data_IF_112402598748
#
_entry.id   IF_112402598748
#
_cell.length_a   1.000
_cell.length_b   1.000
_cell.length_c   1.000
_cell.angle_alpha   90.00
_cell.angle_beta   90.00
_cell.angle_gamma   90.00
#
_symmetry.space_group_name_H-M   'P 1'
#
loop_
_entity.id
_entity.type
_entity.pdbx_description
1 polymer ?
#
# COMPACT_ATOMS: atom_id res chain seq x y z
N UNK A 1 2.52 -3.52 -18.44
CA UNK A 1 1.36 -4.13 -19.33
C UNK A 1 2.05 -5.38 -20.14
N UNK A 2 1.30 -6.02 -19.92
CA UNK A 2 1.39 -7.66 -20.50
C UNK A 2 0.37 -7.95 -21.91
N UNK A 3 0.59 -8.39 -23.17
CA UNK A 3 -0.21 -8.73 -24.25
C UNK A 3 -0.30 -10.24 -24.02
N UNK A 4 -1.46 -10.74 -24.10
CA UNK A 4 -1.69 -12.05 -24.44
C UNK A 4 -0.72 -13.26 -25.02
N UNK A 5 -0.42 -12.29 -25.91
CA UNK A 5 0.92 -13.22 -27.01
C UNK A 5 2.17 -13.02 -26.00
N UNK A 6 2.06 -11.99 -25.37
CA UNK A 6 3.80 -11.94 -24.48
C UNK A 6 4.53 -13.15 -24.25
N UNK A 7 5.53 -13.58 -24.74
CA UNK A 7 5.41 -14.89 -23.79
C UNK A 7 6.25 -15.05 -22.66
N UNK A 8 6.82 -13.33 -22.13
CA UNK A 8 6.90 -13.40 -20.74
C UNK A 8 6.02 -12.69 -20.07
N UNK A 9 4.83 -12.69 -20.02
CA UNK A 9 3.50 -12.51 -19.61
C UNK A 9 3.80 -13.02 -18.06
N UNK A 10 3.92 -14.37 -18.44
CA UNK A 10 3.98 -14.37 -16.36
C UNK A 10 4.67 -13.64 -15.51
N UNK A 11 5.75 -12.93 -16.39
CA UNK A 11 6.81 -12.16 -15.05
C UNK A 11 6.16 -10.83 -14.27
N UNK A 12 4.56 -10.60 -15.35
CA UNK A 12 3.96 -9.31 -15.31
C UNK A 12 2.45 -9.83 -14.73
N UNK A 13 2.22 -11.06 -14.59
CA UNK A 13 1.54 -11.09 -14.19
C UNK A 13 0.94 -10.79 -12.27
N UNK A 14 -0.10 -10.50 -12.40
CA UNK A 14 -0.13 -9.48 -10.95
C UNK A 14 -1.81 -10.47 -10.61
N UNK A 15 -1.93 -10.52 -9.07
CA UNK A 15 -2.85 -11.24 -8.47
C UNK A 15 -3.17 -10.42 -6.77
N UNK A 16 -4.40 -9.89 -7.17
CA UNK A 16 -4.75 -8.78 -5.96
C UNK A 16 -5.50 -9.67 -5.35
N UNK A 17 -5.45 -9.43 -3.51
CA UNK A 17 -5.94 -9.68 -2.76
C UNK A 17 -6.57 -9.11 -2.13
N UNK A 18 -7.89 -9.28 -1.69
CA UNK A 18 -8.88 -8.41 -0.36
C UNK A 18 -8.77 -6.78 -1.28
N UNK A 19 -8.45 -5.62 -0.21
CA UNK A 19 -8.91 -4.81 -1.19
C UNK A 19 -8.24 -4.08 -2.00
N UNK A 20 -6.71 -3.95 -1.37
CA UNK A 20 -5.80 -3.81 -2.48
C UNK A 20 -4.44 -4.34 -2.89
N UNK A 21 -4.21 -5.45 -1.24
CA UNK A 21 -2.70 -6.27 -1.60
C UNK A 21 -2.45 -6.33 -2.83
N UNK A 22 -1.63 -7.08 -3.18
CA UNK A 22 -1.22 -7.73 -4.74
C UNK A 22 -0.31 -8.93 -4.58
N UNK A 23 -0.19 -9.76 -5.07
CA UNK A 23 1.00 -10.94 -5.28
C UNK A 23 1.75 -10.80 -6.48
N UNK A 24 2.84 -9.81 -7.15
CA UNK A 24 3.60 -9.85 -8.23
C UNK A 24 5.00 -10.94 -8.60
N UNK A 25 5.73 -10.48 -8.97
CA UNK A 25 7.23 -11.01 -9.39
C UNK A 25 7.75 -11.68 -8.45
N UNK A 26 8.08 -12.78 -8.52
CA UNK A 26 8.89 -13.86 -7.03
C UNK A 26 10.08 -13.82 -8.04
N UNK A 27 10.60 -13.39 -7.29
CA UNK A 27 12.28 -13.22 -7.58
C UNK A 27 13.43 -14.24 -6.99
N UNK A 28 12.28 -15.53 -6.09
CA UNK A 28 13.27 -16.52 -5.45
C UNK A 28 12.49 -17.63 -5.80
N UNK A 29 11.97 -18.17 -6.92
CA UNK A 29 10.86 -19.31 -7.47
C UNK A 29 10.35 -18.80 -8.74
N UNK A 30 9.19 -19.79 -8.97
CA UNK A 30 8.84 -19.64 -10.01
C UNK A 30 7.74 -18.21 -10.78
N UNK A 31 8.05 -17.95 -11.47
CA UNK A 31 7.84 -16.37 -11.75
C UNK A 31 6.16 -16.42 -12.35
N UNK A 32 5.11 -17.02 -11.08
CA UNK A 32 4.08 -16.64 -11.17
C UNK A 32 3.34 -16.12 -9.70
N UNK A 33 2.19 -15.73 -10.09
CA UNK A 33 1.22 -15.15 -9.15
C UNK A 33 0.28 -16.09 -8.62
N UNK A 34 0.32 -17.07 -9.11
CA UNK A 34 -0.57 -18.52 -9.14
C UNK A 34 0.04 -19.45 -7.63
N UNK A 35 -1.05 -19.89 -6.53
CA UNK A 35 -0.54 -20.20 -5.76
C UNK A 35 0.56 -19.49 -4.57
N UNK A 36 0.34 -18.52 -4.31
CA UNK A 36 0.91 -17.64 -3.73
C UNK A 36 0.27 -16.57 -3.09
N UNK A 37 0.65 -15.93 -2.50
CA UNK A 37 0.08 -15.00 -1.12
C UNK A 37 1.10 -13.79 -0.25
N UNK A 38 0.27 -13.19 0.44
CA UNK A 38 1.30 -12.35 1.79
C UNK A 38 0.86 -12.79 2.90
N UNK A 39 2.18 -13.20 3.44
CA UNK A 39 2.55 -14.04 4.30
C UNK A 39 2.51 -12.76 5.48
N UNK A 40 2.75 -11.14 5.46
CA UNK A 40 2.80 -10.31 6.64
C UNK A 40 3.31 -9.17 5.85
N UNK A 41 2.69 -8.27 7.07
CA UNK A 41 3.14 -6.95 6.66
C UNK A 41 3.18 -5.85 7.98
N UNK A 42 3.74 -5.11 7.87
CA UNK A 42 4.06 -3.63 8.90
C UNK A 42 3.96 -2.93 8.30
N UNK A 43 3.24 -1.68 8.89
CA UNK A 43 3.06 -0.59 8.49
C UNK A 43 3.40 0.95 9.44
N UNK A 44 4.09 1.49 8.28
CA UNK A 44 4.73 2.75 9.60
C UNK A 44 3.95 3.64 9.63
N UNK A 45 4.09 4.48 10.31
CA UNK A 45 3.18 5.81 10.57
C UNK A 45 4.59 6.66 10.23
N UNK A 46 4.26 7.27 8.61
CA UNK A 46 4.92 8.06 8.15
C UNK A 46 4.80 9.80 8.80
N UNK A 47 3.94 10.03 9.45
CA UNK A 47 3.64 10.93 9.72
C UNK A 47 4.02 11.33 11.07
N UNK A 48 4.45 10.47 12.19
CA UNK A 48 4.78 10.56 13.41
C UNK A 48 6.22 11.49 12.65
N UNK A 49 6.99 10.58 11.84
CA UNK A 49 8.30 10.35 11.74
C UNK A 49 8.85 12.47 11.10
N UNK A 50 7.61 12.84 10.31
CA UNK A 50 7.54 14.17 9.89
C UNK A 50 7.38 14.79 11.06
N UNK A 51 6.34 14.69 11.95
CA UNK A 51 6.43 15.43 12.99
C UNK A 51 7.01 15.97 13.74
N UNK A 52 8.09 14.81 14.19
CA UNK A 52 9.24 14.84 14.75
C UNK A 52 10.25 15.45 14.44
N UNK A 53 10.47 15.76 13.04
CA UNK A 53 11.07 17.02 12.17
C UNK A 53 10.72 18.51 11.81
N UNK A 54 9.06 18.98 11.71
CA UNK A 54 8.55 20.01 11.47
C UNK A 54 9.55 20.77 12.26
N UNK A 55 10.28 21.15 13.28
CA UNK A 55 10.19 22.35 14.17
C UNK A 55 12.15 22.40 13.72
N UNK A 56 12.59 21.50 13.23
CA UNK A 56 13.97 21.93 12.48
C UNK A 56 13.50 23.30 11.51
N UNK A 57 14.53 24.35 11.10
CA UNK A 57 13.97 25.65 10.23
C UNK A 57 14.71 25.16 9.56
N UNK A 58 15.88 24.55 9.12
CA UNK A 58 16.41 24.41 7.77
C UNK A 58 15.70 23.45 7.12
N UNK A 59 15.22 23.35 5.84
CA UNK A 59 14.25 22.78 4.96
C UNK A 59 15.15 21.22 4.62
N UNK A 60 16.38 21.81 4.05
CA UNK A 60 17.97 20.65 3.84
C UNK A 60 17.87 19.30 4.90
N UNK A 61 18.37 20.23 6.18
CA UNK A 61 18.79 19.15 7.66
C UNK A 61 17.05 18.62 7.73
N UNK A 62 16.31 19.57 7.62
CA UNK A 62 14.83 18.73 8.20
C UNK A 62 14.09 17.36 7.50
N UNK A 63 14.40 17.67 5.77
CA UNK A 63 14.12 16.21 4.89
C UNK A 63 15.37 15.19 5.29
N UNK A 64 16.63 15.65 5.45
CA UNK A 64 17.40 14.64 5.51
C UNK A 64 17.47 14.04 6.90
N UNK A 65 17.02 15.05 7.75
CA UNK A 65 16.59 13.81 8.92
C UNK A 65 15.02 12.75 8.97
N UNK A 66 14.22 13.45 8.13
CA UNK A 66 13.37 12.73 8.37
C UNK A 66 13.65 11.21 7.42
N UNK A 67 14.53 11.31 6.60
CA UNK A 67 15.07 9.95 5.91
C UNK A 67 16.04 8.81 6.40
N UNK A 68 16.43 9.61 7.38
CA UNK A 68 17.45 9.04 8.06
C UNK A 68 16.51 8.39 9.37
N UNK A 69 15.41 9.04 9.93
CA UNK A 69 14.60 8.19 10.53
C UNK A 69 13.88 7.27 9.96
N UNK A 70 13.79 7.73 8.84
CA UNK A 70 12.47 6.56 8.04
C UNK A 70 13.17 5.08 7.79
N UNK A 71 14.58 5.50 7.00
CA UNK A 71 15.68 4.43 7.43
C UNK A 71 15.81 3.58 7.99
N UNK A 72 16.02 3.81 9.57
CA UNK A 72 15.97 3.45 11.20
C UNK A 72 14.66 2.63 10.97
N UNK A 73 13.74 3.38 10.98
CA UNK A 73 12.36 2.28 11.06
C UNK A 73 11.67 1.83 10.37
N UNK A 74 12.30 1.69 8.81
CA UNK A 74 12.28 0.63 7.75
C UNK A 74 13.41 -0.88 7.58
N UNK A 75 14.48 -0.76 8.38
CA UNK A 75 15.24 -1.65 9.18
C UNK A 75 14.68 -2.17 10.14
N UNK A 76 14.00 -1.58 11.29
CA UNK A 76 13.15 -2.42 12.25
C UNK A 76 11.76 -2.94 11.51
N UNK A 77 11.25 -2.56 10.44
CA UNK A 77 10.23 -2.99 9.97
C UNK A 77 10.54 -4.45 9.25
N UNK A 78 11.75 -4.29 8.44
CA UNK A 78 12.01 -5.63 7.43
C UNK A 78 12.70 -6.66 8.89
N UNK A 79 13.56 -6.47 9.29
CA UNK A 79 14.12 -7.11 10.62
C UNK A 79 12.61 -8.04 10.84
N UNK A 80 11.68 -6.92 11.94
CA UNK A 80 10.36 -7.45 12.23
C UNK A 80 10.08 -9.01 11.19
N UNK A 81 9.91 -8.39 10.02
CA UNK A 81 9.13 -9.38 9.23
C UNK A 81 10.13 -10.62 8.62
N UNK A 82 11.12 -10.42 8.78
CA UNK A 82 12.03 -11.88 8.67
C UNK A 82 11.73 -12.74 10.12
N UNK A 83 11.86 -11.66 11.12
CA UNK A 83 11.78 -12.82 12.45
C UNK A 83 10.37 -13.47 12.19
N UNK A 84 9.05 -12.75 11.81
CA UNK A 84 7.68 -13.61 11.45
C UNK A 84 8.07 -14.25 10.75
N UNK A 85 8.75 -14.55 9.67
CA UNK A 85 8.80 -15.48 8.57
C UNK A 85 9.09 -16.47 9.23
N UNK A 86 10.82 -16.25 9.93
CA UNK A 86 11.46 -17.15 10.07
C UNK A 86 10.29 -18.21 11.23
N UNK A 87 9.79 -17.39 12.43
CA UNK A 87 8.43 -17.99 12.99
C UNK A 87 7.44 -19.27 12.41
N UNK A 88 6.97 -18.42 11.48
CA UNK A 88 5.68 -18.80 10.56
C UNK A 88 6.64 -20.26 9.52
N UNK A 89 7.50 -20.73 9.43
CA UNK A 89 8.46 -21.66 8.52
C UNK A 89 8.23 -22.73 9.73
N UNK A 90 8.09 -22.78 11.02
CA UNK A 90 8.57 -23.92 11.56
C UNK A 90 7.07 -24.62 12.17
N UNK A 91 5.62 -23.83 11.60
CA UNK A 91 4.17 -24.10 11.36
C UNK A 91 4.40 -25.78 10.20
N UNK A 92 3.47 -26.31 10.52
CA UNK A 92 3.17 -27.72 10.28
C UNK A 92 2.23 -27.97 9.20
N UNK A 93 2.12 -28.21 7.95
CA UNK A 93 1.24 -28.32 7.01
C UNK A 93 -0.07 -29.03 7.01
N UNK A 94 -0.86 -29.48 8.00
CA UNK A 94 -1.35 -29.68 8.56
C UNK A 94 -2.00 -28.35 9.54
N UNK A 95 -1.50 -27.64 10.00
CA UNK A 95 -1.88 -26.26 10.20
C UNK A 95 -2.88 -25.36 9.55
N UNK A 96 -2.69 -25.77 8.38
CA UNK A 96 -3.21 -25.18 7.12
C UNK A 96 -3.76 -25.62 6.12
N UNK A 97 -4.48 -26.97 6.32
CA UNK A 97 -5.40 -27.75 5.22
C UNK A 97 -5.35 -27.41 3.99
N UNK A 98 -6.20 -26.26 3.98
CA UNK A 98 -6.54 -25.67 3.10
C UNK A 98 -5.72 -25.16 1.94
N UNK A 99 -5.01 -24.54 2.23
CA UNK A 99 -3.83 -24.00 1.78
C UNK A 99 -2.61 -25.00 1.12
N UNK A 100 -2.12 -25.76 2.22
CA UNK A 100 -1.25 -26.85 1.51
C UNK A 100 -1.79 -28.37 1.06
N UNK A 101 -3.30 -27.90 0.79
CA UNK A 101 -3.80 -29.17 0.16
C UNK A 101 -3.45 -28.98 -1.35
N UNK A 102 -2.58 -28.39 -2.12
CA UNK A 102 -1.96 -28.35 -3.64
C UNK A 102 -2.70 -26.63 -3.67
N UNK A 103 -2.99 -26.08 -3.32
CA UNK A 103 -3.47 -24.59 -3.38
C UNK A 103 -2.09 -23.52 -3.32
N UNK A 104 -1.41 -23.71 -2.61
CA UNK A 104 -0.34 -23.07 -2.15
C UNK A 104 1.06 -23.41 -2.81
N UNK A 105 1.95 -22.79 -4.39
CA UNK A 105 2.90 -23.47 -4.97
C UNK A 105 4.31 -24.58 -4.00
N UNK A 106 4.25 -25.69 -4.67
CA UNK A 106 4.87 -26.52 -4.12
C UNK A 106 3.96 -27.67 -3.03
N UNK A 107 3.13 -27.10 -2.16
CA UNK A 107 2.53 -27.62 -1.22
C UNK A 107 2.17 -29.30 -1.64
N UNK A 108 1.39 -29.66 -2.53
CA UNK A 108 1.32 -31.22 -2.90
C UNK A 108 2.94 -31.73 -2.17
N UNK A 109 3.99 -31.22 -1.92
CA UNK A 109 4.96 -32.44 -1.60
C UNK A 109 5.19 -32.64 -0.43
N UNK A 110 3.93 -31.75 0.19
CA UNK A 110 4.28 -31.72 1.79
C UNK A 110 3.69 -32.88 2.07
N UNK A 111 3.88 -33.53 3.51
CA UNK A 111 3.03 -34.44 4.76
C UNK A 111 2.71 -33.59 5.04
N UNK A 112 1.73 -33.99 5.97
CA UNK A 112 1.02 -33.18 7.16
C UNK A 112 1.41 -32.46 7.90
N UNK A 113 2.52 -33.63 8.74
CA UNK A 113 3.67 -33.04 9.72
C UNK A 113 5.14 -32.86 9.05
N UNK A 114 4.95 -32.38 7.92
CA UNK A 114 6.36 -31.30 7.13
C UNK A 114 5.90 -29.43 7.80
N UNK A 115 7.05 -29.28 7.99
CA UNK A 115 6.86 -27.78 8.11
C UNK A 115 6.62 -27.30 6.38
N UNK A 116 6.30 -25.91 6.66
CA UNK A 116 6.13 -25.09 5.41
C UNK A 116 7.25 -24.65 5.05
N UNK A 117 8.13 -24.72 5.43
CA UNK A 117 9.56 -23.93 5.11
C UNK A 117 10.01 -23.97 4.00
N UNK A 118 9.79 -25.19 3.37
CA UNK A 118 10.12 -25.16 2.09
C UNK A 118 9.71 -24.40 0.94
N UNK A 119 7.99 -24.13 1.15
CA UNK A 119 7.30 -23.29 0.21
C UNK A 119 6.78 -22.35 0.73
N UNK A 120 6.91 -21.81 1.96
CA UNK A 120 6.75 -20.27 2.54
C UNK A 120 7.45 -19.03 1.77
N UNK A 121 8.41 -19.57 1.48
CA UNK A 121 9.26 -18.35 0.84
C UNK A 121 8.59 -18.02 -0.39
N UNK A 122 7.47 -18.43 -0.98
CA UNK A 122 7.25 -18.16 -2.43
C UNK A 122 6.47 -17.26 -1.78
N UNK A 123 5.66 -16.96 -0.41
CA UNK A 123 5.10 -15.39 -0.33
C UNK A 123 5.84 -14.12 -0.02
N UNK A 124 5.04 -13.10 0.12
CA UNK A 124 5.36 -11.54 0.16
C UNK A 124 5.37 -11.21 1.67
N UNK A 125 6.30 -10.33 1.59
CA UNK A 125 6.21 -9.72 3.22
C UNK A 125 5.95 -7.88 2.56
N UNK A 126 5.18 -7.36 3.05
CA UNK A 126 4.58 -6.07 2.86
C UNK A 126 4.88 -5.01 3.96
N UNK A 127 5.92 -4.03 3.13
CA UNK A 127 6.27 -2.79 4.12
C UNK A 127 5.39 -1.66 3.94
N UNK A 128 4.16 -1.40 4.52
CA UNK A 128 3.43 -0.14 4.29
C UNK A 128 3.92 0.89 4.98
N UNK A 129 2.69 1.83 4.57
CA UNK A 129 2.76 3.33 4.89
C UNK A 129 1.43 3.96 5.26
N UNK A 130 1.41 4.78 6.03
CA UNK A 130 0.15 5.61 6.44
C UNK A 130 0.53 6.69 6.24
N UNK A 131 -0.85 7.85 5.45
CA UNK A 131 -0.31 9.17 5.82
C UNK A 131 0.87 10.14 5.23
N UNK A 132 1.06 9.99 3.88
CA UNK A 132 1.91 10.79 3.10
C UNK A 132 1.23 12.19 2.89
N UNK A 133 0.01 12.46 3.13
CA UNK A 133 -0.51 13.45 2.77
C UNK A 133 -0.34 14.27 3.77
N UNK A 134 -0.09 14.67 4.83
CA UNK A 134 -0.32 14.67 6.54
C UNK A 134 1.58 15.02 6.66
N UNK A 135 2.11 13.78 6.97
CA UNK A 135 3.45 13.64 6.96
C UNK A 135 4.30 14.87 5.76
N UNK A 136 3.63 15.16 4.57
CA UNK A 136 4.38 16.18 3.86
C UNK A 136 3.73 17.87 4.16
N UNK A 137 2.81 17.78 4.83
CA UNK A 137 2.49 19.36 5.59
C UNK A 137 3.33 19.10 6.55
N UNK A 138 3.27 18.42 7.50
CA UNK A 138 4.49 18.45 8.30
C UNK A 138 6.31 18.73 7.65
N UNK A 139 6.16 18.39 6.63
CA UNK A 139 7.81 18.41 5.92
C UNK A 139 7.78 20.00 5.60
N UNK A 140 6.53 20.27 4.68
CA UNK A 140 6.85 21.71 3.64
C UNK A 140 5.58 22.55 3.67
N UNK A 141 4.63 22.22 4.46
CA UNK A 141 3.48 23.06 4.82
C UNK A 141 2.21 22.85 3.66
N UNK A 142 2.26 21.90 2.73
CA UNK A 142 1.14 21.37 1.63
C UNK A 142 1.39 20.03 1.60
N UNK A 143 0.38 19.33 1.12
CA UNK A 143 0.09 18.05 0.57
C UNK A 143 0.37 17.82 -0.94
N UNK A 144 1.15 16.19 -1.15
CA UNK A 144 0.88 16.06 -2.89
C UNK A 144 -0.14 16.48 -3.87
N UNK A 145 -1.16 16.82 -3.11
CA UNK A 145 -2.19 17.37 -4.06
C UNK A 145 -2.33 19.10 -4.08
N UNK A 146 -1.65 19.31 -3.62
CA UNK A 146 -2.02 21.32 -3.69
C UNK A 146 -0.52 21.66 -4.28
N UNK A 147 0.72 21.28 -4.17
CA UNK A 147 1.42 21.37 -4.76
C UNK A 147 2.99 20.46 -5.23
N UNK A 148 3.85 20.98 -6.47
CA UNK A 148 4.53 19.88 -7.21
C UNK A 148 5.56 19.90 -6.12
N UNK A 149 6.15 20.55 -5.32
CA UNK A 149 7.17 20.28 -4.32
C UNK A 149 6.93 19.54 -3.63
N UNK A 150 6.24 19.55 -3.19
CA UNK A 150 5.43 18.52 -2.22
C UNK A 150 5.03 16.88 -2.63
N UNK A 151 4.48 16.98 -4.25
CA UNK A 151 4.67 15.52 -5.06
C UNK A 151 5.76 15.12 -5.23
N UNK A 152 6.82 15.92 -5.69
CA UNK A 152 8.07 15.25 -5.65
C UNK A 152 8.94 14.89 -4.55
N UNK A 153 8.43 15.23 -3.31
CA UNK A 153 9.49 14.91 -2.28
C UNK A 153 8.31 13.71 -1.61
N UNK A 154 7.30 13.68 -1.97
CA UNK A 154 6.42 12.45 -1.80
C UNK A 154 6.68 11.29 -2.84
N UNK A 155 6.86 11.22 -3.84
CA UNK A 155 7.49 10.61 -5.16
C UNK A 155 9.20 9.81 -4.45
N UNK A 156 9.63 10.97 -3.91
CA UNK A 156 11.50 10.31 -3.89
C UNK A 156 10.54 9.81 -1.80
N UNK A 157 10.16 10.02 -0.91
CA UNK A 157 9.73 9.40 -0.22
C UNK A 157 9.11 7.76 -0.56
N UNK A 158 8.52 7.44 -1.44
CA UNK A 158 8.21 6.16 -1.82
C UNK A 158 8.79 5.55 -2.31
N UNK A 159 9.56 6.22 -3.41
CA UNK A 159 10.81 5.57 -4.30
C UNK A 159 12.09 4.92 -2.94
N UNK A 160 12.51 5.85 -2.58
CA UNK A 160 13.16 5.51 -1.19
C UNK A 160 13.23 4.37 -0.62
N UNK A 161 11.50 4.23 -0.12
CA UNK A 161 10.97 3.07 0.66
C UNK A 161 11.01 1.85 -0.56
N UNK A 162 10.70 1.63 -1.35
CA UNK A 162 10.43 0.95 -2.57
C UNK A 162 12.49 0.17 -2.85
N UNK A 163 13.20 1.12 -3.33
CA UNK A 163 14.55 0.90 -2.94
C UNK A 163 15.02 0.11 -1.76
N UNK A 164 14.43 0.54 -0.92
CA UNK A 164 15.14 -0.03 0.46
C UNK A 164 14.29 -1.62 0.94
N UNK A 165 13.08 -1.60 0.05
CA UNK A 165 12.73 -3.19 0.03
C UNK A 165 13.21 -4.06 -0.73
N UNK A 166 13.90 -3.73 -1.81
CA UNK A 166 14.58 -4.12 -2.63
C UNK A 166 15.33 -4.31 -2.23
N UNK A 167 16.50 -4.24 -1.41
CA UNK A 167 17.48 -4.27 -0.78
C UNK A 167 17.64 -5.22 0.49
N UNK A 168 16.15 -5.43 1.10
CA UNK A 168 16.54 -6.17 2.12
C UNK A 168 15.35 -7.46 1.06
N UNK A 169 15.22 -7.31 -0.22
CA UNK A 169 14.93 -8.65 -0.49
C UNK A 169 15.83 -9.48 -0.78
N UNK A 170 17.25 -9.05 -1.15
CA UNK A 170 18.37 -9.63 -1.34
C UNK A 170 19.06 -9.76 0.04
N UNK A 171 19.21 -8.88 0.76
CA UNK A 171 19.63 -9.39 2.41
C UNK A 171 19.22 -10.70 2.92
N UNK A 172 17.58 -10.40 2.68
CA UNK A 172 17.11 -11.75 3.65
C UNK A 172 16.73 -12.56 2.37
N UNK A 173 16.52 -12.99 1.52
CA UNK A 173 16.09 -13.59 0.29
C UNK A 173 14.67 -14.27 0.50
N UNK A 174 13.99 -12.80 0.40
CA UNK A 174 12.64 -12.94 0.82
C UNK A 174 11.88 -11.60 -0.20
N UNK A 175 10.45 -12.07 -0.74
CA UNK A 175 9.87 -10.95 -1.58
C UNK A 175 9.07 -9.63 -0.60
N UNK A 176 10.23 -9.02 -0.69
CA UNK A 176 9.67 -7.56 0.21
C UNK A 176 9.08 -7.04 -1.10
N UNK A 177 8.13 -6.18 -0.62
CA UNK A 177 7.66 -4.92 -1.54
C UNK A 177 7.23 -3.80 -0.56
N UNK A 178 6.72 -2.30 -1.03
CA UNK A 178 6.40 -1.37 -0.68
C UNK A 178 4.29 -2.02 -1.05
N UNK A 179 3.44 -1.52 -0.06
CA UNK A 179 2.52 -1.81 0.34
C UNK A 179 1.97 0.07 0.22
N UNK A 180 0.95 0.09 -0.31
CA UNK A 180 -0.12 1.35 -0.09
C UNK A 180 -1.31 0.83 1.00
N UNK A 181 -1.16 0.85 2.20
CA UNK A 181 -1.77 -0.14 3.51
C UNK A 181 -3.13 0.13 3.58
N UNK A 182 -3.99 -0.84 3.53
CA UNK A 182 -5.57 -1.06 3.93
C UNK A 182 -5.58 -0.48 5.10
N UNK A 183 -6.01 0.90 5.50
CA UNK A 183 -5.98 0.97 7.30
C UNK A 183 -6.74 1.42 7.63
N UNK A 184 -7.63 1.21 7.43
CA UNK A 184 -9.12 1.60 7.70
C UNK A 184 -9.14 1.96 9.54
N UNK A 185 -9.21 1.19 10.22
CA UNK A 185 -8.83 1.36 11.98
C UNK A 185 -7.42 1.85 12.26
N UNK A 186 -6.40 1.22 11.60
CA UNK A 186 -5.04 2.02 11.76
C UNK A 186 -4.65 3.38 11.15
N UNK A 187 -5.21 4.10 10.85
CA UNK A 187 -5.47 4.92 10.10
C UNK A 187 -5.65 6.57 11.43
N UNK A 188 -6.75 6.03 11.79
CA UNK A 188 -7.55 6.44 13.53
C UNK A 188 -6.81 5.92 14.59
N UNK A 189 -6.50 4.94 14.77
CA UNK A 189 -5.38 4.44 15.79
C UNK A 189 -4.60 5.57 15.91
N UNK A 190 -3.67 5.94 14.87
CA UNK A 190 -2.23 6.59 14.29
C UNK A 190 -2.82 7.81 15.07
N UNK A 191 -3.48 8.50 14.71
CA UNK A 191 -3.82 10.16 14.71
C UNK A 191 -4.00 10.32 16.22
N UNK A 192 -4.97 9.05 17.01
CA UNK A 192 -5.39 9.54 18.22
C UNK A 192 -4.02 9.41 19.08
N UNK A 193 -2.92 8.79 18.44
CA UNK A 193 -1.99 8.41 19.35
C UNK A 193 -0.91 9.82 19.49
N UNK A 194 -0.74 9.79 18.57
CA UNK A 194 0.01 11.08 17.89
C UNK A 194 -0.62 12.57 18.16
N UNK A 195 -2.01 12.78 18.32
CA UNK A 195 -2.58 13.87 19.13
C UNK A 195 -2.34 14.15 20.20
N UNK A 196 -2.60 12.78 21.05
CA UNK A 196 -2.23 12.23 22.58
C UNK A 196 -0.69 12.76 22.56
N UNK A 197 0.12 12.45 22.03
CA UNK A 197 2.06 12.76 22.39
C UNK A 197 2.07 14.36 21.45
N UNK A 198 1.67 15.12 20.99
CA UNK A 198 1.76 15.95 19.71
C UNK A 198 1.19 16.89 20.14
N UNK A 199 -0.33 17.38 20.34
CA UNK A 199 -1.11 17.95 20.51
C UNK A 199 -2.12 17.67 19.05
N UNK A 200 -2.88 18.77 18.90
CA UNK A 200 -3.66 18.99 17.70
C UNK A 200 -2.90 19.72 17.19
N UNK A 201 -2.42 19.43 15.51
CA UNK A 201 -1.55 20.11 14.68
C UNK A 201 -2.30 20.42 13.52
N UNK A 202 -2.84 21.68 13.09
CA UNK A 202 -3.49 22.20 11.97
C UNK A 202 -3.12 21.37 10.41
N UNK A 203 -3.86 20.57 10.38
CA UNK A 203 -3.64 20.22 8.59
C UNK A 203 -3.23 18.43 8.69
N UNK A 204 -2.70 18.26 10.19
CA UNK A 204 -1.87 17.23 10.52
C UNK A 204 -2.75 16.18 11.14
N UNK A 205 -2.95 16.49 12.96
CA UNK A 205 -3.92 15.40 13.66
C UNK A 205 -5.34 16.16 13.93
N UNK A 206 -5.51 16.97 13.54
CA UNK A 206 -7.29 17.67 13.66
C UNK A 206 -8.10 17.02 13.39
N UNK A 207 -7.39 16.09 12.33
CA UNK A 207 -8.73 15.34 11.97
C UNK A 207 -8.78 13.81 12.76
N UNK A 208 -9.89 12.74 12.59
CA UNK A 208 -9.90 11.74 13.39
C UNK A 208 -9.16 10.45 12.49
N UNK A 209 -8.88 10.56 11.09
CA UNK A 209 -7.88 10.28 10.92
C UNK A 209 -6.60 10.53 9.78
N UNK A 210 -5.56 9.90 9.61
CA UNK A 210 -4.31 10.21 8.25
C UNK A 210 -5.43 9.50 7.14
N UNK A 211 -4.61 10.28 5.80
CA UNK A 211 -4.80 10.00 4.75
C UNK A 211 -4.11 8.56 4.86
N UNK A 212 -5.04 7.70 4.04
CA UNK A 212 -4.73 6.58 3.73
C UNK A 212 -3.64 6.66 2.69
N UNK A 213 -2.10 5.82 2.90
CA UNK A 213 -1.05 5.56 2.31
C UNK A 213 -0.58 7.05 1.24
N UNK A 214 -0.78 6.87 -0.39
CA UNK A 214 -0.46 8.07 -1.28
C UNK A 214 -1.85 9.05 -1.53
N UNK A 215 -2.83 8.51 -0.99
CA UNK A 215 -3.96 9.21 -1.72
C UNK A 215 -4.03 10.95 -1.37
N UNK A 216 -4.47 11.40 -2.47
CA UNK A 216 -5.03 12.34 -2.56
C UNK A 216 -5.91 12.84 -0.78
N UNK A 217 -6.30 13.72 -0.49
CA UNK A 217 -6.78 13.87 1.00
C UNK A 217 -8.41 14.04 0.83
N UNK A 218 -9.44 13.20 1.08
CA UNK A 218 -10.62 13.16 0.74
C UNK A 218 -11.57 13.89 1.03
N UNK A 219 -10.82 15.30 1.92
CA UNK A 219 -11.66 17.16 1.92
C UNK A 219 -10.68 17.63 1.06
N UNK A 220 -9.79 17.47 0.42
CA UNK A 220 -9.38 18.15 -0.88
C UNK A 220 -10.04 18.08 -2.00
N UNK A 221 -10.73 19.46 -1.82
CA UNK A 221 -11.70 19.18 -3.30
C UNK A 221 -10.89 19.29 -4.75
N UNK A 222 -10.77 18.11 -5.67
CA UNK A 222 -9.72 18.49 -6.83
C UNK A 222 -11.01 17.34 -7.90
N UNK A 223 -10.51 17.25 -8.98
CA UNK A 223 -11.24 16.53 -10.14
C UNK A 223 -10.36 15.12 -10.04
N UNK A 224 -11.39 14.13 -10.62
CA UNK A 224 -10.88 12.85 -10.68
C UNK A 224 -9.57 12.50 -11.74
N UNK A 225 -9.87 13.70 -12.28
CA UNK A 225 -8.72 13.80 -13.20
C UNK A 225 -6.85 14.06 -12.63
N UNK A 226 -6.97 15.20 -12.21
CA UNK A 226 -5.71 15.50 -11.17
C UNK A 226 -5.86 14.94 -10.16
N UNK A 227 -6.67 13.89 -9.38
CA UNK A 227 -6.44 12.76 -8.64
C UNK A 227 -5.44 11.90 -9.06
N UNK A 228 -5.92 11.15 -10.39
CA UNK A 228 -5.45 10.21 -11.18
C UNK A 228 -3.79 10.71 -11.53
N UNK A 229 -3.83 11.94 -11.90
CA UNK A 229 -2.14 12.58 -12.28
C UNK A 229 -1.61 12.28 -10.67
N UNK A 230 -1.84 12.83 -9.90
CA UNK A 230 -0.85 13.21 -8.70
C UNK A 230 -1.14 11.44 -7.81
N UNK A 231 -2.02 10.70 -8.40
CA UNK A 231 -2.13 9.23 -7.17
C UNK A 231 -1.17 8.32 -8.12
N UNK A 232 -1.62 8.22 -9.63
CA UNK A 232 -1.20 6.93 -10.28
C UNK A 232 0.46 7.10 -10.51
N UNK A 233 1.14 8.16 -10.33
CA UNK A 233 2.92 7.51 -10.08
C UNK A 233 3.18 6.84 -9.05
N UNK A 234 2.29 6.50 -8.11
CA UNK A 234 2.95 5.90 -6.71
C UNK A 234 2.98 4.58 -6.91
N UNK A 235 1.90 3.85 -8.11
CA UNK A 235 1.37 2.71 -8.25
C UNK A 235 2.62 1.91 -8.42
N UNK A 236 3.38 1.96 -9.45
CA UNK A 236 4.51 1.24 -9.96
C UNK A 236 5.79 1.43 -8.94
N UNK A 237 5.24 2.21 -7.52
CA UNK A 237 6.59 2.04 -6.72
C UNK A 237 5.72 1.50 -5.47
N UNK A 238 4.33 0.98 -5.52
CA UNK A 238 3.77 0.62 -4.30
C UNK A 238 3.35 -0.99 -5.09
N UNK A 239 4.21 -1.44 -5.49
CA UNK A 239 4.10 -3.29 -5.78
C UNK A 239 3.31 -4.07 -5.08
N UNK A 240 3.21 -4.12 -3.53
CA UNK A 240 3.12 -4.97 -2.89
C UNK A 240 1.41 -4.78 -2.88
N UNK A 241 0.76 -3.48 -3.61
CA UNK A 241 -0.42 -2.97 -3.59
C UNK A 241 -0.92 -1.91 -3.71
N UNK A 242 -1.74 -1.54 -4.51
CA UNK A 242 -2.31 -0.20 -4.18
C UNK A 242 -3.32 -0.30 -5.07
N UNK A 243 -4.91 1.12 -4.45
CA UNK A 243 -5.83 0.91 -5.26
C UNK A 243 -6.24 2.64 -5.20
N UNK A 244 -6.79 2.70 -7.03
CA UNK A 244 -7.10 3.70 -6.83
C UNK A 244 -8.97 4.08 -6.78
N UNK A 245 -9.51 5.21 -6.22
CA UNK A 245 -10.56 5.58 -6.02
C UNK A 245 -11.21 6.77 -6.74
N UNK A 246 -12.02 6.41 -7.12
CA UNK A 246 -13.14 7.46 -7.73
C UNK A 246 -14.68 7.80 -6.79
N UNK A 247 -15.28 8.50 -6.44
CA UNK A 247 -15.88 8.62 -6.00
C UNK A 247 -17.42 9.54 -6.86
N UNK A 248 -17.91 9.06 -7.13
CA UNK A 248 -19.37 9.67 -8.52
C UNK A 248 -20.79 9.98 -7.88
N UNK A 249 -21.32 11.20 -7.65
CA UNK A 249 -22.35 11.96 -7.33
C UNK A 249 -23.61 11.17 -8.39
N UNK A 250 -24.51 10.90 -7.88
CA UNK A 250 -25.74 10.22 -8.37
C UNK A 250 -25.94 9.14 -8.78
N UNK A 251 -26.97 8.57 -9.58
CA UNK A 251 -27.12 7.18 -9.93
C UNK A 251 -26.29 6.83 -11.26
N UNK A 252 -25.47 5.98 -11.19
CA UNK A 252 -24.55 5.59 -12.68
C UNK A 252 -25.24 4.76 -13.28
N UNK A 253 -26.38 3.84 -12.58
CA UNK A 253 -27.08 2.93 -13.48
C UNK A 253 -27.91 3.60 -14.70
N UNK A 254 -28.26 4.96 -14.78
CA UNK A 254 -28.75 6.02 -15.71
C UNK A 254 -27.56 6.16 -16.74
N UNK A 255 -26.33 6.30 -16.34
CA UNK A 255 -25.49 6.60 -17.22
C UNK A 255 -23.68 5.70 -17.37
N UNK A 256 -24.06 4.55 -17.87
CA UNK A 256 -23.00 4.01 -17.68
C UNK A 256 -21.83 4.70 -18.47
N UNK A 257 -21.87 5.55 -19.14
CA UNK A 257 -20.53 6.60 -19.78
C UNK A 257 -19.95 7.23 -18.66
N UNK A 258 -20.29 7.19 -17.46
CA UNK A 258 -19.46 7.61 -16.89
C UNK A 258 -18.16 6.88 -15.86
N UNK A 259 -19.10 5.27 -15.79
CA UNK A 259 -18.45 4.24 -15.77
C UNK A 259 -16.95 3.96 -16.82
N UNK A 260 -17.40 4.17 -17.67
CA UNK A 260 -16.47 4.03 -19.07
C UNK A 260 -15.44 4.72 -19.20
N UNK A 261 -15.67 6.35 -19.08
CA UNK A 261 -14.46 7.92 -18.28
C UNK A 261 -13.54 7.50 -17.64
N UNK A 262 -14.15 6.50 -16.79
CA UNK A 262 -13.12 6.34 -15.26
C UNK A 262 -12.24 5.20 -15.55
N UNK A 263 -12.82 3.93 -16.34
CA UNK A 263 -12.27 3.24 -17.13
C UNK A 263 -10.75 3.49 -18.38
N UNK A 264 -11.52 4.40 -19.02
CA UNK A 264 -10.51 5.01 -19.80
C UNK A 264 -9.37 6.35 -19.29
N UNK A 265 -9.73 7.00 -18.01
CA UNK A 265 -8.58 7.38 -17.65
C UNK A 265 -7.87 6.40 -17.05
N UNK A 266 -8.35 5.46 -15.78
CA UNK A 266 -7.63 4.41 -15.32
C UNK A 266 -5.98 3.76 -16.18
N UNK A 267 -6.89 3.53 -17.50
CA UNK A 267 -5.99 2.92 -18.42
C UNK A 267 -4.92 4.31 -18.92
N UNK A 268 -5.48 5.06 -19.58
CA UNK A 268 -4.80 6.70 -19.95
C UNK A 268 -2.96 6.96 -18.86
N UNK A 269 -3.42 6.30 -17.31
CA UNK A 269 -3.19 6.80 -16.47
C UNK A 269 -2.10 5.54 -15.84
N UNK A 270 -2.33 4.61 -16.37
CA UNK A 270 -1.44 3.28 -16.28
C UNK A 270 -2.07 2.60 -15.05
N UNK A 271 -3.21 3.12 -14.91
CA UNK A 271 -4.13 2.48 -13.12
C UNK A 271 -4.49 1.49 -12.92
N UNK A 272 -4.03 0.33 -12.84
CA UNK A 272 -3.92 -0.82 -12.93
C UNK A 272 -5.46 -1.54 -12.03
N UNK A 273 -5.36 -0.88 -11.55
CA UNK A 273 -6.49 -1.41 -10.25
C UNK A 273 -7.28 -0.25 -9.41
N UNK A 274 -8.31 0.11 -9.15
CA UNK A 274 -9.53 0.62 -9.03
C UNK A 274 -10.76 0.00 -8.43
N UNK A 275 -11.45 1.30 -8.19
CA UNK A 275 -13.00 1.54 -7.80
C UNK A 275 -13.36 2.90 -7.82
N UNK A 276 -14.88 2.54 -8.40
CA UNK A 276 -15.86 3.38 -8.19
C UNK A 276 -16.71 3.13 -7.49
N UNK A 277 -16.53 5.02 -6.79
CA UNK A 277 -17.49 4.44 -5.15
C UNK A 277 -18.82 5.50 -5.58
N UNK A 278 -20.56 4.94 -4.90
CA UNK A 278 -21.07 5.20 -5.37
C UNK A 278 -21.24 6.18 -3.55
N UNK A 279 -21.55 7.39 -3.02
CA UNK A 279 -21.52 7.80 -2.20
C UNK A 279 -23.10 7.98 -1.43
N UNK A 280 -23.39 6.94 -1.44
CA UNK A 280 -25.43 6.87 -0.78
C UNK A 280 -25.30 5.56 0.25
N UNK A 281 -25.58 6.09 1.22
CA UNK A 281 -26.06 5.74 2.26
C UNK A 281 -27.45 4.34 2.05
N UNK A 282 -27.40 3.13 2.11
CA UNK A 282 -28.62 2.06 2.28
C UNK A 282 -29.42 1.69 3.42
N UNK A 283 -30.51 1.76 3.60
CA UNK A 283 -31.09 1.47 4.77
C UNK A 283 -31.50 -0.09 4.88
N UNK A 284 -30.80 -0.71 5.74
CA UNK A 284 -30.65 -2.37 5.67
C UNK A 284 -32.36 -2.49 5.95
N UNK A 285 -33.16 -1.81 6.72
CA UNK A 285 -34.66 -2.52 6.51
C UNK A 285 -35.52 -2.11 5.34
N UNK A 286 -35.67 -0.19 5.22
CA UNK A 286 -36.67 -0.14 3.81
C UNK A 286 -35.80 -0.40 2.44
N UNK A 287 -34.66 -0.08 2.63
CA UNK A 287 -33.84 -0.10 0.76
C UNK A 287 -33.75 0.99 0.89
N UNK A 288 -34.50 2.08 1.30
CA UNK A 288 -34.01 3.39 0.78
C UNK A 288 -32.78 3.57 0.56
N UNK A 289 -32.00 4.86 -0.11
CA UNK A 289 -30.99 5.20 -0.55
C UNK A 289 -30.85 6.82 -0.15
N UNK A 290 -30.19 7.43 0.34
CA UNK A 290 -30.04 8.60 1.26
C UNK A 290 -28.45 9.28 0.67
#
# INVERSE_FOLDING_TARGET
DWKADDPKRYQHEVATMGCRTRVFENRFGPKTSIGRGNISFSTINIVRLGIECMNIEDKEQRIARFFAKLDSMLEVTARQLHERMEFQKTAFAKQFPLLMSALWIGSEKLKPNDTIASVINQGTLGIGFIGLAECLVALLGKHHGESGEAQELGLKIVTYMRDRANQFSEQYQHNYSVLATPAEGLSGKFTRIDRKKFGTLPGITDRDYYTNSNHVPVYYKCSARHKAEVEAPYHELTRGGHIFYVEIDGDATHNPEVIMRVVDMMDRYNIGYGSVNHNRNRCLECRSEE
#
